data_IF_290706698727
#
_entry.id   IF_290706698727
#
_cell.length_a   1.000
_cell.length_b   1.000
_cell.length_c   1.000
_cell.angle_alpha   90.00
_cell.angle_beta   90.00
_cell.angle_gamma   90.00
#
_symmetry.space_group_name_H-M   'P 1'
#
loop_
_entity.id
_entity.type
_entity.pdbx_description
1 polymer ?
#
# COMPACT_ATOMS: atom_id res chain seq x y z
N UNK A 1 16.92 -54.65 -29.86
CA UNK A 1 17.26 -54.14 -28.21
C UNK A 1 18.40 -53.04 -28.10
N UNK A 2 19.31 -53.03 -29.20
CA UNK A 2 20.48 -52.50 -28.49
C UNK A 2 20.42 -50.73 -28.52
N UNK A 3 19.44 -50.14 -29.70
CA UNK A 3 18.76 -49.30 -29.83
C UNK A 3 17.75 -48.72 -28.23
N UNK A 4 17.02 -49.73 -27.66
CA UNK A 4 16.42 -48.87 -26.23
C UNK A 4 17.68 -48.97 -25.35
N UNK A 5 18.89 -49.78 -25.40
CA UNK A 5 19.89 -49.78 -24.40
C UNK A 5 20.52 -48.40 -24.23
N UNK A 6 21.38 -47.88 -25.55
CA UNK A 6 21.40 -46.71 -25.95
C UNK A 6 20.65 -45.31 -25.31
N UNK A 7 19.44 -45.24 -25.89
CA UNK A 7 18.47 -44.81 -25.35
C UNK A 7 18.19 -44.69 -23.51
N UNK A 8 18.18 -45.68 -22.92
CA UNK A 8 18.21 -45.50 -22.02
C UNK A 8 19.14 -45.20 -20.89
N UNK A 9 20.46 -45.28 -21.86
CA UNK A 9 21.52 -45.38 -21.02
C UNK A 9 21.72 -43.32 -21.45
N UNK A 10 21.11 -43.11 -22.22
CA UNK A 10 21.49 -41.64 -22.70
C UNK A 10 20.56 -40.53 -21.60
N UNK A 11 19.45 -41.45 -21.62
CA UNK A 11 18.27 -41.01 -20.53
C UNK A 11 18.80 -40.55 -19.13
N UNK A 12 19.77 -41.94 -18.93
CA UNK A 12 20.49 -41.93 -17.19
C UNK A 12 21.62 -41.25 -17.12
N UNK A 13 22.55 -40.94 -18.57
CA UNK A 13 23.33 -39.84 -18.36
C UNK A 13 22.88 -38.15 -18.31
N UNK A 14 22.19 -37.70 -19.05
CA UNK A 14 21.70 -36.55 -19.29
C UNK A 14 21.18 -36.00 -17.94
N UNK A 15 20.18 -37.24 -17.06
CA UNK A 15 19.68 -36.89 -16.05
C UNK A 15 20.56 -36.93 -14.70
N UNK A 16 21.57 -37.80 -14.72
CA UNK A 16 22.87 -37.44 -14.41
C UNK A 16 23.73 -36.12 -14.15
N UNK A 17 23.82 -36.02 -15.29
CA UNK A 17 24.24 -34.21 -15.90
C UNK A 17 23.25 -33.42 -15.43
N UNK A 18 22.11 -33.59 -15.11
CA UNK A 18 21.56 -32.66 -14.88
C UNK A 18 21.49 -32.70 -13.01
N UNK A 19 21.72 -33.47 -12.25
CA UNK A 19 21.70 -33.74 -11.18
C UNK A 19 22.89 -33.29 -10.73
N UNK A 20 23.97 -33.85 -11.44
CA UNK A 20 25.66 -32.81 -11.18
C UNK A 20 25.36 -31.45 -11.62
N UNK A 21 24.82 -31.13 -12.82
CA UNK A 21 25.17 -29.91 -12.84
C UNK A 21 24.49 -28.91 -11.90
N UNK A 22 23.08 -29.34 -11.20
CA UNK A 22 22.46 -28.43 -10.50
C UNK A 22 23.25 -28.82 -8.65
N UNK A 23 24.04 -29.50 -8.58
CA UNK A 23 24.72 -29.47 -7.62
C UNK A 23 26.00 -28.58 -7.76
N UNK A 24 26.47 -28.26 -9.05
CA UNK A 24 27.57 -27.55 -9.06
C UNK A 24 27.16 -25.77 -9.07
N UNK A 25 25.47 -25.63 -9.09
CA UNK A 25 24.52 -24.74 -9.48
C UNK A 25 24.86 -24.30 -8.04
N UNK A 26 25.11 -24.67 -6.76
CA UNK A 26 25.22 -24.30 -5.22
C UNK A 26 26.65 -24.01 -4.76
N UNK A 27 27.40 -24.04 -5.97
CA UNK A 27 28.81 -23.16 -5.49
C UNK A 27 28.93 -21.86 -6.41
N UNK A 28 27.86 -21.06 -5.92
CA UNK A 28 28.47 -19.78 -6.19
C UNK A 28 29.01 -18.89 -5.77
N UNK A 29 30.61 -19.09 -5.52
CA UNK A 29 31.91 -18.70 -5.11
C UNK A 29 32.40 -17.37 -5.78
N UNK A 30 32.78 -16.68 -5.22
CA UNK A 30 33.67 -15.46 -5.77
C UNK A 30 33.33 -14.25 -6.44
N UNK A 31 32.71 -13.45 -6.12
CA UNK A 31 33.13 -11.98 -6.69
C UNK A 31 32.81 -11.33 -5.32
N UNK A 32 33.21 -10.42 -5.19
CA UNK A 32 33.56 -9.65 -3.77
C UNK A 32 31.76 -8.89 -3.47
N UNK A 33 30.95 -9.58 -2.88
CA UNK A 33 29.38 -8.95 -2.79
C UNK A 33 29.45 -9.71 -1.31
N UNK A 34 29.01 -9.23 -0.42
CA UNK A 34 28.38 -9.78 0.96
C UNK A 34 27.07 -10.56 0.57
N UNK A 35 27.02 -12.23 0.45
CA UNK A 35 25.69 -11.97 0.67
C UNK A 35 25.44 -13.02 1.60
N UNK A 36 23.89 -12.69 2.30
CA UNK A 36 23.70 -13.38 3.41
C UNK A 36 23.81 -14.99 3.56
N UNK A 37 24.59 -15.49 4.34
CA UNK A 37 24.86 -16.87 4.66
C UNK A 37 23.37 -17.61 4.43
N UNK A 38 22.98 -18.97 4.60
CA UNK A 38 22.22 -19.51 4.39
C UNK A 38 21.95 -21.45 4.65
N UNK A 39 21.13 -22.14 5.02
CA UNK A 39 21.25 -23.49 4.72
C UNK A 39 21.20 -23.96 3.11
N UNK A 40 21.64 -24.94 3.25
CA UNK A 40 22.09 -25.58 1.78
C UNK A 40 20.30 -25.84 1.21
N UNK A 41 20.07 -25.82 -0.67
CA UNK A 41 19.08 -25.85 -0.96
C UNK A 41 19.17 -27.09 -1.93
N UNK A 42 18.25 -27.79 -2.03
CA UNK A 42 17.80 -28.88 -2.86
C UNK A 42 17.28 -28.21 -4.37
N UNK A 43 17.71 -29.00 -5.25
CA UNK A 43 17.07 -28.13 -6.57
C UNK A 43 15.60 -28.35 -6.81
N UNK A 44 15.01 -27.49 -7.40
CA UNK A 44 13.54 -27.18 -7.54
C UNK A 44 12.82 -26.66 -6.41
N UNK A 45 13.23 -27.16 -5.20
CA UNK A 45 12.52 -27.14 -3.80
C UNK A 45 12.84 -26.16 -3.10
N UNK A 46 14.05 -25.89 -3.29
CA UNK A 46 15.14 -25.41 -2.70
C UNK A 46 15.54 -25.67 -1.33
N UNK A 47 15.24 -24.65 -0.19
CA UNK A 47 14.83 -24.56 1.25
C UNK A 47 14.28 -24.81 2.00
N UNK A 48 12.94 -25.14 1.11
CA UNK A 48 11.49 -25.29 2.01
C UNK A 48 11.62 -26.54 2.77
N UNK A 49 12.27 -27.78 2.54
CA UNK A 49 12.41 -28.43 3.39
C UNK A 49 12.91 -28.81 4.84
N UNK A 50 13.57 -27.45 4.82
CA UNK A 50 13.84 -27.26 6.55
C UNK A 50 12.54 -26.17 7.07
N UNK A 51 11.60 -25.99 6.43
CA UNK A 51 10.24 -25.87 6.62
C UNK A 51 8.95 -26.24 6.92
N UNK A 52 8.77 -27.74 6.39
CA UNK A 52 8.01 -28.69 6.26
C UNK A 52 7.46 -29.36 7.87
N UNK A 53 7.31 -28.47 8.88
CA UNK A 53 6.91 -28.83 9.87
C UNK A 53 5.99 -28.06 10.41
N UNK A 54 4.95 -28.78 11.53
CA UNK A 54 3.99 -28.09 12.09
C UNK A 54 4.00 -26.28 12.53
N UNK A 55 5.07 -25.63 12.50
CA UNK A 55 5.88 -24.26 12.96
C UNK A 55 6.18 -23.68 11.57
N UNK A 56 6.47 -23.51 10.83
CA UNK A 56 7.20 -22.89 9.75
C UNK A 56 7.97 -21.71 10.59
N UNK A 57 6.87 -20.69 11.15
CA UNK A 57 8.03 -19.92 11.54
C UNK A 57 8.27 -19.97 12.46
N UNK A 58 8.47 -21.06 13.19
CA UNK A 58 9.73 -21.49 14.71
C UNK A 58 10.75 -21.95 13.82
N UNK A 59 10.75 -22.99 12.52
CA UNK A 59 11.77 -23.30 12.22
C UNK A 59 12.69 -22.33 11.66
N UNK A 60 12.09 -21.16 10.56
CA UNK A 60 12.76 -20.10 10.65
C UNK A 60 13.76 -19.49 11.54
N UNK A 61 13.16 -19.25 13.02
CA UNK A 61 13.85 -18.89 14.05
C UNK A 61 14.85 -19.39 14.17
N UNK A 62 14.76 -20.87 14.49
CA UNK A 62 16.07 -21.59 14.75
C UNK A 62 16.98 -21.96 13.90
N UNK A 63 16.78 -21.65 12.09
CA UNK A 63 17.46 -21.25 11.23
C UNK A 63 18.55 -19.78 11.23
N UNK A 64 17.43 -18.87 11.43
CA UNK A 64 18.49 -17.39 11.81
C UNK A 64 19.09 -17.84 13.17
N UNK A 65 19.38 -18.49 14.27
CA UNK A 65 19.83 -19.07 15.02
C UNK A 65 21.32 -19.32 14.90
N UNK A 66 21.06 -20.25 13.94
CA UNK A 66 22.01 -20.87 13.46
C UNK A 66 22.67 -20.39 11.89
N UNK A 67 22.79 -19.56 10.93
CA UNK A 67 23.06 -18.80 10.31
C UNK A 67 23.04 -17.38 9.85
N UNK A 68 22.35 -16.69 11.63
CA UNK A 68 22.58 -15.42 11.67
C UNK A 68 21.33 -14.94 11.32
N UNK A 69 21.04 -13.45 11.82
CA UNK A 69 19.43 -12.68 12.14
C UNK A 69 18.96 -12.32 10.06
N UNK A 70 20.10 -12.50 9.47
CA UNK A 70 20.08 -12.26 8.05
C UNK A 70 20.48 -13.37 7.17
N UNK A 71 19.54 -14.26 6.46
CA UNK A 71 19.87 -15.09 6.19
C UNK A 71 19.05 -15.27 4.83
N UNK A 72 19.52 -16.05 3.67
CA UNK A 72 19.55 -16.04 2.62
C UNK A 72 18.44 -17.48 2.36
N UNK A 73 17.20 -17.97 1.86
CA UNK A 73 16.65 -19.24 1.14
C UNK A 73 16.27 -19.13 -0.01
N UNK A 74 16.55 -20.47 -0.08
CA UNK A 74 15.64 -20.46 -1.72
C UNK A 74 14.22 -21.14 -1.75
N UNK A 75 12.83 -20.57 -1.96
CA UNK A 75 11.83 -20.70 -2.20
C UNK A 75 11.53 -21.21 -2.97
N UNK A 76 11.27 -22.11 -3.55
CA UNK A 76 11.43 -22.78 -5.09
C UNK A 76 12.07 -22.38 -6.08
N UNK A 77 11.66 -21.58 -7.04
CA UNK A 77 12.56 -20.92 -7.89
C UNK A 77 13.36 -19.51 -7.23
N UNK A 78 12.79 -19.26 -6.37
CA UNK A 78 12.44 -17.96 -5.73
C UNK A 78 13.87 -17.50 -4.55
N UNK A 79 14.62 -17.00 -4.75
CA UNK A 79 15.76 -16.37 -4.05
C UNK A 79 14.96 -15.50 -3.13
N UNK A 80 15.13 -15.70 -1.84
CA UNK A 80 14.16 -15.09 -0.91
C UNK A 80 15.84 -14.75 0.62
N UNK A 81 15.35 -13.58 1.02
CA UNK A 81 16.13 -12.94 2.44
C UNK A 81 15.20 -13.24 3.44
N UNK A 82 15.42 -13.48 4.35
CA UNK A 82 14.71 -13.87 5.44
C UNK A 82 15.65 -12.71 6.56
N UNK A 83 14.62 -12.13 6.94
CA UNK A 83 15.16 -10.71 8.57
C UNK A 83 14.78 -11.43 9.84
N UNK A 84 15.24 -11.86 11.16
CA UNK A 84 14.96 -12.29 11.95
C UNK A 84 15.46 -11.40 13.45
N UNK A 85 15.77 -10.28 13.38
CA UNK A 85 16.47 -9.19 14.41
C UNK A 85 15.91 -7.97 13.99
N UNK A 86 15.57 -7.16 15.14
CA UNK A 86 14.36 -5.64 15.01
C UNK A 86 15.73 -5.13 14.09
N UNK A 87 16.52 -4.66 14.64
CA UNK A 87 17.82 -3.95 13.59
C UNK A 87 17.71 -4.30 12.03
N UNK A 88 17.67 -5.53 11.49
CA UNK A 88 17.12 -5.88 10.26
C UNK A 88 15.93 -5.38 9.94
N UNK A 89 14.89 -5.75 10.49
CA UNK A 89 13.55 -5.37 10.38
C UNK A 89 13.68 -4.21 10.46
N UNK A 90 13.70 -3.56 11.57
CA UNK A 90 13.79 -1.72 11.27
C UNK A 90 14.45 -1.32 9.85
N UNK A 91 15.47 -1.43 9.70
CA UNK A 91 16.49 -0.95 8.02
C UNK A 91 15.21 -1.63 6.88
N UNK A 92 14.91 -2.71 6.62
CA UNK A 92 13.74 -2.84 5.88
C UNK A 92 12.63 -2.03 5.67
N UNK A 93 11.78 -2.12 6.90
CA UNK A 93 10.56 -1.33 7.07
C UNK A 93 10.22 0.47 7.26
N UNK A 94 11.73 0.16 8.00
CA UNK A 94 12.01 2.09 7.76
C UNK A 94 12.79 2.49 7.43
N UNK A 95 14.34 2.01 7.15
CA UNK A 95 15.43 3.16 6.75
C UNK A 95 15.43 2.88 5.48
N UNK A 96 14.72 1.75 4.90
CA UNK A 96 14.93 1.63 3.02
C UNK A 96 13.50 1.09 2.50
N UNK A 97 12.71 1.36 3.38
CA UNK A 97 11.16 0.99 3.22
C UNK A 97 10.51 1.30 1.83
N UNK A 98 10.90 2.51 1.21
CA UNK A 98 10.45 2.20 -0.44
C UNK A 98 11.60 1.37 -1.40
N UNK A 99 12.54 1.04 -0.78
CA UNK A 99 13.21 -0.34 -2.03
C UNK A 99 12.78 -1.22 -1.59
N UNK A 100 11.82 -1.90 -0.45
CA UNK A 100 11.26 -2.82 -0.15
C UNK A 100 9.80 -2.43 0.11
N UNK A 101 9.22 -1.43 -0.39
CA UNK A 101 7.49 -1.53 -0.71
C UNK A 101 6.91 -2.54 -1.56
N UNK A 102 7.52 -2.58 -2.70
CA UNK A 102 6.55 -3.38 -3.92
C UNK A 102 6.93 -4.56 -3.33
N UNK A 103 6.09 -5.63 -3.70
CA UNK A 103 5.33 -7.33 -3.25
C UNK A 103 5.97 -7.35 -4.52
N UNK A 104 6.90 -9.03 -4.75
CA UNK A 104 6.62 -9.57 -5.95
C UNK A 104 5.49 -10.60 -6.39
N UNK A 105 4.73 -10.26 -7.64
CA UNK A 105 3.59 -10.92 -8.17
C UNK A 105 3.71 -12.16 -8.45
N UNK A 106 3.46 -13.02 -7.33
CA UNK A 106 3.73 -14.69 -7.07
C UNK A 106 1.91 -14.87 -8.25
N UNK A 107 2.05 -16.00 -9.02
CA UNK A 107 0.82 -16.74 -9.64
C UNK A 107 -0.10 -16.69 -8.97
N UNK A 108 -0.26 -17.09 -7.28
CA UNK A 108 -0.91 -17.29 -6.34
C UNK A 108 -1.45 -15.83 -5.90
N UNK A 109 -0.87 -14.71 -5.59
CA UNK A 109 -1.12 -13.60 -5.93
C UNK A 109 -1.70 -12.96 -6.45
N UNK A 110 -1.04 -13.24 -7.91
CA UNK A 110 -2.17 -13.02 -9.02
C UNK A 110 -3.65 -13.48 -8.85
N UNK A 111 -3.75 -14.62 -8.50
CA UNK A 111 -5.06 -15.49 -8.09
C UNK A 111 -5.85 -14.34 -6.84
N UNK A 112 -4.80 -14.77 -5.86
CA UNK A 112 -6.05 -14.29 -5.01
C UNK A 112 -5.83 -12.91 -4.57
N UNK A 113 -5.19 -11.94 -5.02
CA UNK A 113 -4.90 -10.24 -5.67
C UNK A 113 -6.07 -9.86 -6.94
N UNK A 114 -6.50 -10.55 -7.63
CA UNK A 114 -7.27 -10.28 -8.83
C UNK A 114 -6.26 -9.40 -9.79
N UNK A 115 -5.53 -9.71 -10.09
CA UNK A 115 -4.08 -9.49 -11.40
C UNK A 115 -3.43 -8.48 -10.75
N UNK A 116 -3.56 -9.06 -9.18
CA UNK A 116 -2.16 -8.16 -8.14
C UNK A 116 -2.38 -6.91 -7.54
N UNK A 117 -4.01 -6.61 -7.86
CA UNK A 117 -4.89 -5.00 -7.62
C UNK A 117 -4.96 -5.29 -6.29
N UNK A 118 -4.90 -5.81 -5.41
CA UNK A 118 -4.84 -5.77 -3.95
C UNK A 118 -3.91 -5.08 -2.76
N UNK A 119 -4.77 -4.60 -2.10
CA UNK A 119 -3.92 -3.71 -1.32
C UNK A 119 -2.54 -4.40 -0.44
N UNK A 120 -2.53 -5.66 -0.37
CA UNK A 120 -1.38 -7.04 0.13
C UNK A 120 -0.33 -6.99 -0.92
N UNK A 121 -0.98 -6.59 -2.35
CA UNK A 121 0.17 -7.30 -3.73
C UNK A 121 0.15 -6.69 -4.85
N UNK A 122 -0.42 -5.58 -4.56
CA UNK A 122 -0.22 -4.60 -5.45
C UNK A 122 1.47 -3.33 -5.77
N UNK A 123 2.10 -3.73 -6.71
CA UNK A 123 3.53 -2.97 -7.20
C UNK A 123 3.21 -1.29 -6.35
N UNK A 124 4.06 -0.99 -5.89
CA UNK A 124 4.00 0.59 -5.60
C UNK A 124 4.93 1.38 -6.85
N UNK A 125 3.44 2.22 -7.28
CA UNK A 125 3.99 3.44 -8.46
C UNK A 125 3.90 4.56 -8.16
N UNK A 126 5.62 5.38 -7.98
CA UNK A 126 5.89 6.44 -7.36
C UNK A 126 4.70 7.59 -7.93
N UNK A 127 4.68 7.65 -8.92
CA UNK A 127 4.06 9.31 -9.65
C UNK A 127 2.28 9.13 -9.44
N UNK A 128 1.40 7.37 -9.70
CA UNK A 128 0.33 7.60 -9.66
C UNK A 128 -0.48 7.91 -8.30
N UNK A 129 0.44 7.12 -7.50
CA UNK A 129 0.19 6.78 -5.92
C UNK A 129 0.17 8.53 -5.30
N UNK A 130 1.15 9.13 -5.71
CA UNK A 130 1.32 10.40 -5.77
C UNK A 130 0.02 11.67 -6.17
N UNK A 131 -0.08 11.20 -7.24
CA UNK A 131 -0.83 12.29 -7.57
C UNK A 131 -2.67 11.85 -7.10
N UNK A 132 -2.82 10.55 -7.18
CA UNK A 132 -3.69 10.33 -6.01
C UNK A 132 -4.06 10.14 -4.85
N UNK A 133 -2.99 10.08 -4.08
CA UNK A 133 -2.87 11.32 -2.88
C UNK A 133 -3.21 12.36 -2.35
N UNK A 134 -2.57 13.15 -3.38
CA UNK A 134 -2.80 14.41 -3.36
C UNK A 134 -4.48 14.90 -3.93
N UNK A 135 -5.20 14.46 -4.88
CA UNK A 135 -6.74 14.43 -5.23
C UNK A 135 -7.25 14.20 -3.81
N UNK A 136 -6.78 13.02 -3.44
CA UNK A 136 -7.84 12.74 -2.01
C UNK A 136 -7.76 13.59 -1.50
N UNK A 137 -6.48 14.14 -0.57
CA UNK A 137 -6.25 15.41 0.41
C UNK A 137 -6.76 16.59 0.16
N UNK A 138 -6.80 17.03 -1.45
CA UNK A 138 -7.84 17.99 -1.44
C UNK A 138 -9.22 17.64 -1.84
N UNK A 139 -9.56 16.71 -1.93
CA UNK A 139 -11.28 16.29 -2.12
C UNK A 139 -11.65 16.24 -0.49
N UNK A 140 -10.92 15.75 0.84
CA UNK A 140 -11.06 15.91 1.99
C UNK A 140 -11.24 17.04 2.50
N UNK A 141 -10.53 17.77 2.00
CA UNK A 141 -9.96 19.36 2.91
C UNK A 141 -11.13 20.23 2.30
N UNK A 142 -11.49 20.20 1.21
CA UNK A 142 -12.98 20.56 0.14
C UNK A 142 -14.54 20.18 0.95
N UNK A 143 -14.45 18.59 0.93
CA UNK A 143 -15.13 18.09 1.12
C UNK A 143 -15.13 17.33 2.45
N UNK A 144 -14.79 17.86 3.72
CA UNK A 144 -14.77 16.79 5.10
C UNK A 144 -16.12 16.45 5.21
N UNK A 145 -16.11 15.01 5.27
CA UNK A 145 -17.07 14.42 6.04
C UNK A 145 -17.85 14.87 7.06
N UNK A 146 -17.29 15.39 7.66
CA UNK A 146 -17.70 16.46 9.10
C UNK A 146 -17.36 17.47 9.28
N UNK A 147 -17.92 18.23 8.40
CA UNK A 147 -17.75 19.83 8.35
C UNK A 147 -17.49 20.53 10.03
N UNK A 148 -18.39 20.14 10.75
CA UNK A 148 -18.16 19.98 11.82
C UNK A 148 -17.75 19.04 12.27
N UNK A 149 -16.56 18.80 13.52
CA UNK A 149 -15.84 17.26 13.77
C UNK A 149 -17.45 17.04 15.21
N UNK A 150 -16.73 15.68 15.57
CA UNK A 150 -17.34 15.27 16.72
C UNK A 150 -17.62 16.56 18.27
N UNK A 151 -18.08 16.82 18.47
CA UNK A 151 -18.18 17.83 20.17
C UNK A 151 -16.99 16.91 21.09
N UNK A 152 -16.47 17.85 21.16
CA UNK A 152 -15.86 16.76 22.95
C UNK A 152 -16.33 18.14 24.00
N UNK A 153 -16.68 16.59 24.94
CA UNK A 153 -17.08 17.35 26.31
C UNK A 153 -15.61 17.79 27.17
N UNK A 154 -15.99 19.47 27.37
CA UNK A 154 -15.16 20.04 28.45
C UNK A 154 -14.98 19.45 30.06
N UNK A 155 -14.20 18.76 30.38
CA UNK A 155 -13.81 18.10 31.36
C UNK A 155 -13.45 19.36 32.77
N UNK A 156 -12.96 20.05 32.71
CA UNK A 156 -12.63 21.02 33.44
C UNK A 156 -12.34 22.62 32.95
N UNK A 157 -13.14 23.63 33.33
CA UNK A 157 -13.03 24.91 33.30
C UNK A 157 -11.27 25.18 32.84
N UNK A 158 -11.21 25.87 31.55
CA UNK A 158 -9.71 25.98 30.99
C UNK A 158 -9.90 27.34 29.82
N UNK A 159 -9.04 27.88 29.97
CA UNK A 159 -9.12 29.04 28.51
C UNK A 159 -8.45 28.23 27.17
N UNK A 160 -9.52 28.58 26.25
CA UNK A 160 -9.05 28.20 25.32
C UNK A 160 -8.77 29.82 23.96
N UNK A 161 -7.87 30.11 23.56
CA UNK A 161 -7.47 31.52 22.70
C UNK A 161 -8.06 32.44 23.41
N UNK A 162 -7.92 32.63 24.58
CA UNK A 162 -7.79 33.79 25.27
C UNK A 162 -9.53 34.05 26.59
N UNK A 163 -10.32 32.83 25.83
CA UNK A 163 -11.85 32.70 26.26
C UNK A 163 -12.08 31.48 27.21
N UNK A 164 -12.37 32.04 28.57
CA UNK A 164 -12.81 30.85 29.23
C UNK A 164 -13.99 29.85 28.80
N UNK A 165 -13.37 28.84 28.82
CA UNK A 165 -14.81 27.13 28.82
C UNK A 165 -14.92 26.75 29.92
N UNK A 166 -16.10 27.04 30.37
CA UNK A 166 -16.82 25.88 31.39
C UNK A 166 -16.70 24.59 30.92
N UNK A 167 -16.45 23.90 32.43
CA UNK A 167 -16.64 22.10 32.78
C UNK A 167 -18.11 21.77 32.18
N UNK A 168 -18.39 21.25 31.21
CA UNK A 168 -19.53 20.92 31.05
C UNK A 168 -20.19 21.27 29.55
N UNK A 169 -19.21 22.49 29.01
CA UNK A 169 -19.68 22.57 27.38
C UNK A 169 -18.88 21.72 26.52
N UNK A 170 -19.80 21.95 25.55
CA UNK A 170 -19.82 21.15 24.36
C UNK A 170 -18.70 22.24 23.33
N UNK A 171 -18.03 21.58 23.11
CA UNK A 171 -16.39 22.55 22.22
C UNK A 171 -16.72 21.62 20.62
N UNK A 172 -17.08 22.32 19.69
CA UNK A 172 -16.72 21.68 18.29
C UNK A 172 -15.77 22.29 17.29
N UNK A 173 -15.16 21.49 16.42
CA UNK A 173 -14.40 21.95 15.80
C UNK A 173 -14.48 22.06 14.44
N UNK A 174 -14.83 23.22 14.04
CA UNK A 174 -15.00 23.71 12.25
C UNK A 174 -14.26 23.10 11.48
N UNK A 175 -14.11 22.00 10.92
CA UNK A 175 -12.72 21.70 10.01
C UNK A 175 -13.18 21.99 9.05
N UNK A 176 -14.41 22.68 8.11
CA UNK A 176 -15.01 23.02 7.07
C UNK A 176 -14.30 23.91 6.58
N UNK A 177 -14.61 25.26 7.90
CA UNK A 177 -14.08 27.28 8.09
C UNK A 177 -12.94 26.46 7.96
N UNK A 178 -12.06 25.63 8.82
CA UNK A 178 -10.32 26.10 9.31
C UNK A 178 -10.02 25.50 7.64
N UNK A 179 -10.34 24.83 6.92
CA UNK A 179 -9.90 23.82 5.72
C UNK A 179 -10.20 25.13 4.44
N UNK A 180 -10.18 26.11 4.91
CA UNK A 180 -11.29 27.18 4.24
C UNK A 180 -10.24 28.60 4.21
N UNK A 181 -9.91 28.62 5.23
CA UNK A 181 -9.50 29.74 5.94
C UNK A 181 -8.40 30.51 4.93
N UNK A 182 -8.56 31.35 4.08
CA UNK A 182 -7.35 32.25 3.42
C UNK A 182 -6.12 32.39 3.95
N UNK A 183 -6.35 32.75 5.40
CA UNK A 183 -4.45 32.64 6.13
C UNK A 183 -3.53 31.44 5.74
N UNK A 184 -4.03 30.46 5.41
CA UNK A 184 -3.76 29.04 5.36
C UNK A 184 -3.98 28.55 4.04
N UNK A 185 -4.74 28.86 3.31
CA UNK A 185 -5.03 28.36 1.83
C UNK A 185 -4.93 29.32 1.05
N UNK A 186 -3.97 29.34 0.07
CA UNK A 186 -4.25 30.79 -0.98
C UNK A 186 -5.62 29.55 -2.24
N UNK A 187 -6.64 30.51 -2.71
CA UNK A 187 -7.25 30.53 -3.09
C UNK A 187 -8.18 29.13 -2.65
N UNK A 188 -8.85 29.40 -1.49
CA UNK A 188 -9.33 27.85 -0.47
C UNK A 188 -10.24 27.11 -1.50
N UNK A 189 -11.41 27.82 -2.54
CA UNK A 189 -12.14 26.89 -2.48
C UNK A 189 -11.86 26.34 -4.08
N UNK A 190 -10.71 26.64 -4.37
CA UNK A 190 -10.21 26.30 -5.83
C UNK A 190 -9.56 24.40 -5.32
N UNK A 191 -10.44 23.73 -6.42
CA UNK A 191 -10.16 22.53 -6.04
C UNK A 191 -8.81 22.17 -6.93
N UNK A 192 -7.35 22.44 -6.21
CA UNK A 192 -5.60 22.17 -6.72
C UNK A 192 -4.97 21.36 -6.14
N UNK A 193 -5.09 20.01 -6.57
CA UNK A 193 -4.28 18.92 -5.55
C UNK A 193 -2.59 19.26 -5.72
N UNK A 194 -2.01 19.88 -6.31
CA UNK A 194 -0.54 19.84 -6.72
C UNK A 194 -0.22 20.78 -5.19
N UNK A 195 -1.57 21.65 -5.03
CA UNK A 195 -0.93 22.01 -3.42
C UNK A 195 -0.42 21.02 -2.18
N UNK A 196 -0.77 20.27 -2.48
CA UNK A 196 -0.09 18.63 -1.43
C UNK A 196 0.91 17.79 -1.56
N UNK A 197 1.61 18.40 -2.65
CA UNK A 197 2.93 17.94 -3.67
C UNK A 197 4.59 17.89 -2.67
N UNK A 198 4.30 19.05 -1.75
CA UNK A 198 5.89 19.09 -1.30
C UNK A 198 5.27 19.84 0.41
N UNK A 199 3.72 19.10 0.89
CA UNK A 199 3.05 19.44 2.16
C UNK A 199 3.79 18.53 3.28
N UNK A 200 3.77 19.67 4.34
CA UNK A 200 4.06 18.89 6.09
C UNK A 200 2.02 18.45 6.01
N UNK A 201 1.50 18.35 5.53
CA UNK A 201 -0.26 18.03 5.78
C UNK A 201 -0.11 16.86 6.00
N UNK A 202 -0.68 16.10 7.22
CA UNK A 202 -1.20 14.66 6.88
C UNK A 202 -2.53 14.79 7.35
N UNK A 203 -3.10 13.24 7.24
CA UNK A 203 -4.12 12.74 7.57
C UNK A 203 -4.22 12.61 9.05
N UNK A 204 -3.60 12.78 9.55
CA UNK A 204 -3.63 12.77 11.22
C UNK A 204 -3.69 13.74 11.65
N UNK A 205 -3.85 15.26 11.23
CA UNK A 205 -3.53 16.26 11.57
C UNK A 205 -2.71 17.28 12.32
N UNK A 206 -1.46 16.69 11.87
CA UNK A 206 0.09 17.40 12.17
C UNK A 206 -0.10 19.21 12.12
N UNK A 207 -0.65 19.43 11.35
CA UNK A 207 -1.01 21.09 10.84
C UNK A 207 -2.56 20.76 11.28
N UNK A 208 -2.89 22.02 11.92
CA UNK A 208 -4.45 22.33 12.56
C UNK A 208 -5.14 22.92 11.53
N UNK A 209 -4.60 22.89 10.46
CA UNK A 209 -5.32 23.73 9.45
C UNK A 209 -6.09 22.93 8.60
N UNK A 210 -5.67 21.40 8.15
CA UNK A 210 -5.88 20.32 7.57
C UNK A 210 -6.22 19.12 8.30
N UNK A 211 -7.65 18.89 8.86
CA UNK A 211 -8.18 18.12 9.51
C UNK A 211 -9.43 17.14 9.97
N UNK A 212 -8.93 16.41 8.16
CA UNK A 212 -9.96 15.94 7.47
C UNK A 212 -10.66 14.48 8.59
N UNK A 213 -9.71 13.84 9.19
CA UNK A 213 -10.14 13.10 10.53
C UNK A 213 -9.73 13.43 11.74
N UNK A 214 -10.00 14.37 12.56
CA UNK A 214 -9.43 15.27 13.42
C UNK A 214 -8.16 14.84 13.83
N UNK A 215 -7.57 14.93 15.15
CA UNK A 215 -5.93 14.89 15.61
C UNK A 215 -6.38 14.56 16.88
N UNK A 216 -5.36 13.95 17.38
CA UNK A 216 -5.25 13.68 19.10
C UNK A 216 -5.48 12.42 19.44
N UNK A 217 -5.82 12.15 20.89
CA UNK A 217 -6.63 11.01 21.35
C UNK A 217 -8.00 10.58 20.70
N UNK A 218 -8.94 11.68 20.37
CA UNK A 218 -10.52 10.98 19.89
C UNK A 218 -10.05 11.47 18.21
N UNK A 219 -9.06 11.20 17.37
CA UNK A 219 -8.81 11.28 16.03
C UNK A 219 -9.46 9.72 15.43
N UNK A 220 -10.04 9.70 14.42
CA UNK A 220 -10.69 8.70 13.56
C UNK A 220 -10.10 7.47 13.81
N UNK A 221 -10.46 6.62 14.58
CA UNK A 221 -9.72 5.37 14.69
C UNK A 221 -9.36 4.44 13.37
N UNK A 222 -10.53 4.35 12.28
CA UNK A 222 -10.25 3.91 10.99
C UNK A 222 -9.57 4.29 9.89
N UNK A 223 -8.61 5.73 10.38
CA UNK A 223 -7.94 6.32 9.76
C UNK A 223 -7.17 5.35 8.62
N UNK A 224 -6.02 4.93 8.66
CA UNK A 224 -5.22 4.04 8.13
C UNK A 224 -6.15 2.83 6.93
N UNK A 225 -7.01 2.55 7.45
CA UNK A 225 -7.39 1.51 6.52
C UNK A 225 -8.92 2.21 5.56
N UNK A 226 -9.51 3.34 6.12
CA UNK A 226 -10.34 3.90 4.86
C UNK A 226 -9.35 5.09 4.75
N UNK A 227 -8.23 5.15 4.18
CA UNK A 227 -7.18 5.64 3.49
C UNK A 227 -7.20 5.21 1.94
N UNK A 228 -6.52 3.55 2.63
CA UNK A 228 -6.25 2.69 1.64
C UNK A 228 -7.02 2.25 0.86
N UNK A 229 -8.46 2.22 1.83
CA UNK A 229 -9.13 1.60 0.37
C UNK A 229 -10.12 2.61 -0.31
N UNK A 230 -9.82 3.60 0.30
CA UNK A 230 -10.46 4.97 -0.58
C UNK A 230 -9.28 4.97 -2.05
N UNK A 231 -7.82 4.75 -1.54
CA UNK A 231 -6.84 5.04 -3.07
C UNK A 231 -7.00 3.78 -3.77
N UNK A 232 -7.20 2.77 -2.92
CA UNK A 232 -7.54 1.50 -4.01
C UNK A 232 -8.96 1.51 -5.00
N UNK A 233 -9.91 2.25 -4.15
CA UNK A 233 -10.96 2.46 -5.28
C UNK A 233 -11.12 3.56 -6.44
N UNK A 234 -10.38 4.18 -5.94
CA UNK A 234 -10.00 5.66 -7.41
C UNK A 234 -8.96 4.64 -8.27
N UNK A 235 -8.08 3.73 -7.85
CA UNK A 235 -7.05 3.14 -8.63
C UNK A 235 -7.99 2.39 -9.54
N UNK A 236 -8.68 1.74 -9.03
CA UNK A 236 -9.54 0.60 -9.67
C UNK A 236 -10.81 1.32 -11.01
N UNK A 237 -11.16 2.35 -10.15
CA UNK A 237 -12.26 3.02 -11.11
C UNK A 237 -10.95 3.61 -12.58
N UNK A 238 -10.38 4.77 -11.44
CA UNK A 238 -9.77 4.73 -12.93
C UNK A 238 -8.98 3.89 -13.88
N UNK A 239 -8.36 2.78 -12.95
CA UNK A 239 -7.27 1.63 -14.31
C UNK A 239 -8.47 1.09 -15.13
N UNK A 240 -9.69 0.66 -14.92
CA UNK A 240 -10.68 0.07 -15.44
C UNK A 240 -11.55 0.85 -16.35
N UNK A 241 -11.31 2.04 -16.07
CA UNK A 241 -12.63 2.57 -17.32
C UNK A 241 -12.26 4.18 -17.59
N UNK A 242 -12.45 4.55 -18.40
CA UNK A 242 -12.58 5.67 -19.10
C UNK A 242 -14.07 6.76 -18.56
N UNK A 243 -14.01 7.73 -17.85
CA UNK A 243 -14.94 8.24 -16.85
C UNK A 243 -15.68 9.13 -17.58
N UNK A 244 -16.39 9.53 -18.61
CA UNK A 244 -17.02 10.97 -18.86
C UNK A 244 -18.80 11.28 -18.31
N UNK A 245 -18.74 12.76 -18.73
CA UNK A 245 -20.32 13.10 -18.07
C UNK A 245 -21.54 12.57 -19.13
N UNK A 246 -22.48 12.64 -18.79
CA UNK A 246 -23.64 11.43 -19.56
C UNK A 246 -23.68 13.59 -20.71
N UNK A 247 -24.76 13.22 -21.40
CA UNK A 247 -25.51 14.32 -22.65
C UNK A 247 -24.47 15.22 -23.28
N UNK A 248 -23.24 15.07 -22.96
CA UNK A 248 -22.09 16.38 -23.16
C UNK A 248 -22.22 17.90 -22.12
N UNK A 249 -22.48 17.09 -21.11
CA UNK A 249 -22.34 18.35 -20.19
C UNK A 249 -20.51 18.68 -19.84
N UNK A 250 -20.60 19.91 -19.32
CA UNK A 250 -19.33 21.10 -19.15
C UNK A 250 -19.23 20.51 -18.04
N UNK A 251 -17.91 19.84 -17.38
CA UNK A 251 -17.47 19.41 -15.90
C UNK A 251 -18.17 20.94 -15.14
N UNK A 252 -17.98 22.48 -15.58
CA UNK A 252 -18.93 23.14 -14.49
C UNK A 252 -20.18 23.18 -14.12
N UNK A 253 -20.80 22.31 -14.69
CA UNK A 253 -22.64 22.37 -14.74
C UNK A 253 -22.53 21.10 -13.99
N UNK A 254 -21.78 20.59 -13.34
CA UNK A 254 -21.54 19.59 -12.40
C UNK A 254 -22.19 19.91 -11.24
N UNK A 255 -23.15 19.72 -10.11
CA UNK A 255 -23.81 20.04 -9.18
C UNK A 255 -23.05 19.60 -8.20
N UNK A 256 -22.04 20.43 -7.35
CA UNK A 256 -21.19 19.89 -6.37
C UNK A 256 -21.83 20.31 -5.50
N UNK A 257 -23.39 20.59 -5.09
CA UNK A 257 -24.24 21.30 -3.65
C UNK A 257 -23.45 20.22 -2.52
N UNK A 258 -23.99 20.56 -1.78
CA UNK A 258 -24.11 19.70 -0.30
C UNK A 258 -25.37 19.79 0.26
N UNK A 259 -25.28 18.50 0.93
CA UNK A 259 -26.86 18.39 2.53
C UNK A 259 -26.09 18.19 3.30
N UNK A 260 -25.69 18.69 5.01
CA UNK A 260 -25.15 18.71 5.75
C UNK A 260 -26.54 18.56 6.45
N UNK A 261 -25.82 16.99 7.36
CA UNK A 261 -26.28 16.74 8.23
C UNK A 261 -25.58 16.38 9.32
N UNK A 262 -25.57 14.74 9.75
CA UNK A 262 -24.27 14.77 10.83
C UNK A 262 -23.11 14.48 10.35
N UNK A 263 -23.23 13.94 8.88
CA UNK A 263 -22.24 13.68 7.82
C UNK A 263 -22.87 14.76 6.46
N UNK A 264 -21.69 15.70 5.85
CA UNK A 264 -21.35 16.04 4.24
C UNK A 264 -21.88 14.73 3.58
N UNK A 265 -23.07 15.29 2.63
CA UNK A 265 -23.27 14.49 1.23
C UNK A 265 -23.38 15.13 0.18
N UNK A 266 -22.93 14.99 -1.01
CA UNK A 266 -24.03 15.57 -2.00
C UNK A 266 -25.49 15.46 -2.18
N UNK A 267 -25.87 16.49 -2.54
CA UNK A 267 -27.24 16.67 -2.67
C UNK A 267 -27.84 15.97 -3.77
N UNK A 268 -27.06 15.86 -4.51
CA UNK A 268 -27.77 15.07 -5.78
C UNK A 268 -26.80 14.35 -6.02
N UNK A 269 -27.40 12.89 -6.82
CA UNK A 269 -26.53 11.93 -6.93
C UNK A 269 -25.42 12.28 -8.13
N UNK A 270 -24.44 11.43 -7.87
CA UNK A 270 -23.77 11.36 -9.72
C UNK A 270 -23.73 11.00 -10.21
N UNK A 271 -24.33 11.18 -11.68
CA UNK A 271 -23.97 10.26 -12.68
C UNK A 271 -23.00 10.53 -13.56
N UNK A 272 -22.20 9.32 -14.31
CA UNK A 272 -21.56 9.05 -14.92
C UNK A 272 -21.25 8.50 -15.90
N UNK A 273 -20.86 8.30 -17.35
CA UNK A 273 -20.31 7.36 -17.87
C UNK A 273 -19.20 6.74 -17.87
N UNK A 274 -19.26 5.36 -17.54
CA UNK A 274 -18.11 4.78 -17.53
C UNK A 274 -17.97 3.66 -18.93
N UNK A 275 -16.86 4.09 -19.18
CA UNK A 275 -16.37 3.30 -20.63
C UNK A 275 -15.35 2.36 -20.29
N UNK A 276 -15.19 1.04 -20.93
CA UNK A 276 -14.06 0.00 -20.22
C UNK A 276 -13.06 0.61 -20.72
N UNK A 277 -11.77 0.82 -19.85
CA UNK A 277 -10.72 0.73 -20.43
C UNK A 277 -9.71 -0.06 -21.73
N UNK A 278 -9.94 -0.24 -22.56
CA UNK A 278 -9.34 -1.26 -23.54
C UNK A 278 -7.80 -0.99 -23.47
N UNK A 279 -7.82 -1.86 -22.35
CA UNK A 279 -5.70 -2.57 -21.55
C UNK A 279 -5.54 -3.09 -23.26
N UNK A 280 -4.14 -2.89 -23.74
CA UNK A 280 -3.88 -3.23 -24.83
C UNK A 280 -2.81 -4.47 -23.84
N UNK A 281 -3.70 -5.97 -23.98
CA UNK A 281 -3.17 -6.48 -23.60
C UNK A 281 -1.88 -7.49 -24.81
N UNK A 282 -0.50 -6.92 -24.31
CA UNK A 282 0.21 -8.20 -25.69
C UNK A 282 -0.05 -9.38 -25.37
N UNK A 283 -0.99 -9.94 -25.80
CA UNK A 283 -0.87 -11.24 -26.26
C UNK A 283 0.29 -11.63 -27.20
N UNK A 284 1.06 -11.75 -26.91
CA UNK A 284 2.07 -12.39 -27.73
C UNK A 284 1.69 -13.22 -28.25
N UNK A 285 0.87 -13.33 -29.77
CA UNK A 285 0.88 -14.84 -30.52
C UNK A 285 2.03 -15.51 -30.61
#
# INVERSE_FOLDING_TARGET
MEICRLALIFLFLSSLLILVSSFRHSSRANTKKRWPPGPWAIPFVGSIHHMVTSQPQAALRDLAEKHGPVMYLRLGQNDTVVVSSRAAAQQVLQSNDVNFASRQALIAAEIIGYGTLDFAFSPYGDYWLHCTRMVIMETLRLHPILPLLVPHLCRKTCDIGGYEVSKGSMVGINAWATARNPKYWDNPEEFRPTRFENTTCDYKGSEFHYLPFGSGRRMCPVLSFGVAVLELIVARLLYYFDWSLPGKMLPEELDMDITVGATAKRRNQLHLVATPYDVPIPFEN
#
